data_IF_874055642845
#
_entry.id   IF_874055642845
#
_cell.length_a   1.000
_cell.length_b   1.000
_cell.length_c   1.000
_cell.angle_alpha   90.00
_cell.angle_beta   90.00
_cell.angle_gamma   90.00
#
_symmetry.space_group_name_H-M   'P 1'
#
loop_
_entity.id
_entity.type
_entity.pdbx_description
1 polymer ?
#
# COMPACT_ATOMS: atom_id res chain seq x y z
N UNK A 1 -19.19 4.55 -21.80
CA UNK A 1 -19.88 3.31 -21.01
C UNK A 1 -21.62 2.98 -20.94
N UNK A 2 -22.11 2.31 -22.05
CA UNK A 2 -23.33 2.18 -21.82
C UNK A 2 -23.39 1.32 -20.36
N UNK A 3 -24.03 1.72 -18.94
CA UNK A 3 -23.89 0.66 -17.90
C UNK A 3 -25.17 -0.05 -17.96
N UNK A 4 -25.00 -1.69 -18.42
CA UNK A 4 -26.33 -2.73 -18.44
C UNK A 4 -27.16 -1.90 -17.38
N UNK A 5 -28.39 -1.99 -17.31
CA UNK A 5 -29.60 -1.77 -17.10
C UNK A 5 -29.33 -2.66 -15.93
N UNK A 6 -29.23 -2.11 -14.56
CA UNK A 6 -29.21 -2.70 -13.54
C UNK A 6 -30.27 -3.44 -12.75
N UNK A 7 -29.98 -4.58 -12.41
CA UNK A 7 -31.09 -5.95 -12.35
C UNK A 7 -31.93 -5.27 -10.99
N UNK A 8 -31.72 -4.65 -10.19
CA UNK A 8 -31.86 -3.97 -8.94
C UNK A 8 -31.35 -2.98 -8.44
N UNK A 9 -31.97 -2.47 -7.18
CA UNK A 9 -31.21 -1.39 -6.53
C UNK A 9 -30.28 -2.26 -5.56
N UNK A 10 -30.34 -3.04 -4.91
CA UNK A 10 -29.09 -3.87 -4.38
C UNK A 10 -27.95 -3.82 -5.24
N UNK A 11 -27.98 -4.59 -6.69
CA UNK A 11 -27.41 -4.55 -7.76
C UNK A 11 -26.67 -3.36 -7.89
N UNK A 12 -27.36 -2.31 -8.36
CA UNK A 12 -27.09 -0.78 -8.30
C UNK A 12 -26.11 -0.26 -7.21
N UNK A 13 -26.59 -0.43 -5.69
CA UNK A 13 -25.66 -0.42 -4.77
C UNK A 13 -24.61 -1.16 -4.68
N UNK A 14 -24.69 -2.04 -5.12
CA UNK A 14 -23.61 -3.10 -4.71
C UNK A 14 -21.92 -2.73 -5.84
N UNK A 15 -22.78 -2.48 -7.43
CA UNK A 15 -21.99 -1.87 -8.38
C UNK A 15 -20.96 -0.08 -7.97
N UNK A 16 -21.99 0.89 -7.30
CA UNK A 16 -21.36 1.71 -6.74
C UNK A 16 -20.56 1.52 -5.97
N UNK A 17 -20.73 0.73 -4.41
CA UNK A 17 -19.56 0.16 -3.88
C UNK A 17 -18.67 -0.12 -4.49
N UNK A 18 -18.00 -0.95 -5.19
CA UNK A 18 -17.36 -2.02 -5.95
C UNK A 18 -16.90 -1.10 -6.77
N UNK A 19 -16.85 0.82 -7.19
CA UNK A 19 -16.79 1.75 -8.00
C UNK A 19 -15.87 2.39 -6.72
N UNK A 20 -16.68 2.60 -5.48
CA UNK A 20 -15.77 3.71 -4.54
C UNK A 20 -14.55 2.58 -3.85
N UNK A 21 -14.92 1.21 -4.11
CA UNK A 21 -13.39 0.58 -3.85
C UNK A 21 -12.66 0.68 -4.59
N UNK A 22 -12.91 0.63 -6.44
CA UNK A 22 -11.94 1.03 -7.51
C UNK A 22 -11.51 2.53 -7.38
N UNK A 23 -12.06 3.49 -7.25
CA UNK A 23 -12.00 4.85 -7.34
C UNK A 23 -11.10 5.90 -6.30
N UNK A 24 -11.33 5.39 -4.89
CA UNK A 24 -11.31 5.65 -3.51
C UNK A 24 -10.14 5.19 -3.04
N UNK A 25 -10.20 4.09 -3.12
CA UNK A 25 -8.78 3.21 -2.95
C UNK A 25 -7.87 2.39 -3.70
N UNK A 26 -8.66 1.79 -5.02
CA UNK A 26 -6.86 1.25 -5.54
C UNK A 26 -6.72 2.15 -6.44
N UNK A 27 -7.29 3.24 -7.16
CA UNK A 27 -6.63 4.31 -8.12
C UNK A 27 -6.23 5.18 -6.71
N UNK A 28 -6.35 5.47 -5.72
CA UNK A 28 -5.88 6.30 -5.04
C UNK A 28 -4.10 5.69 -4.56
N UNK A 29 -4.27 4.22 -4.40
CA UNK A 29 -3.05 3.66 -3.98
C UNK A 29 -2.07 3.90 -5.09
N UNK A 30 -2.59 3.70 -6.52
CA UNK A 30 -1.70 3.64 -7.54
C UNK A 30 -1.45 5.10 -7.35
N UNK A 31 -1.80 6.09 -7.29
CA UNK A 31 -1.16 7.35 -6.93
C UNK A 31 -0.39 7.34 -5.89
N UNK A 32 -0.40 7.38 -4.64
CA UNK A 32 0.81 7.06 -3.59
C UNK A 32 1.55 6.00 -4.30
N UNK A 33 1.66 4.84 -4.77
CA UNK A 33 2.62 4.33 -5.75
C UNK A 33 3.46 5.09 -5.78
N UNK A 34 2.95 6.20 -6.93
CA UNK A 34 3.70 6.73 -8.20
C UNK A 34 4.39 7.58 -7.63
N UNK A 35 3.59 8.56 -6.70
CA UNK A 35 4.56 9.28 -5.58
C UNK A 35 5.69 8.79 -4.57
N UNK A 36 5.08 7.69 -4.32
CA UNK A 36 6.53 6.74 -3.58
C UNK A 36 7.49 6.75 -4.26
N UNK A 37 7.59 6.33 -5.35
CA UNK A 37 8.26 6.27 -6.09
C UNK A 37 9.50 7.08 -6.66
N UNK A 38 8.38 8.54 -7.03
CA UNK A 38 8.87 9.44 -6.81
C UNK A 38 10.06 10.44 -5.99
N UNK A 39 9.47 10.03 -4.61
CA UNK A 39 9.76 10.90 -2.96
C UNK A 39 10.91 9.54 -3.07
N UNK A 40 11.33 8.18 -3.34
CA UNK A 40 13.01 7.73 -3.36
C UNK A 40 13.51 7.71 -4.28
N UNK A 41 13.38 8.36 -5.30
CA UNK A 41 14.36 8.90 -6.56
C UNK A 41 14.92 10.19 -6.61
N UNK A 42 14.37 10.74 -5.20
CA UNK A 42 14.67 12.16 -5.01
C UNK A 42 14.93 11.99 -3.54
N UNK A 43 15.83 10.85 -2.80
CA UNK A 43 15.87 10.76 -1.30
C UNK A 43 14.95 11.19 -0.21
N UNK A 44 13.76 11.40 -0.85
CA UNK A 44 12.48 11.76 0.47
C UNK A 44 12.13 10.91 1.08
N UNK A 45 13.04 10.32 1.82
CA UNK A 45 12.53 9.13 2.73
C UNK A 45 11.66 9.42 3.46
N UNK A 46 11.28 9.89 4.24
CA UNK A 46 10.11 10.03 4.94
C UNK A 46 8.86 10.25 4.01
N UNK A 47 8.70 10.61 2.86
CA UNK A 47 7.70 11.21 2.03
C UNK A 47 7.75 10.16 1.59
N UNK A 48 8.60 8.96 0.82
CA UNK A 48 8.60 8.07 0.43
C UNK A 48 7.69 6.67 1.48
N UNK A 49 8.28 6.41 2.67
CA UNK A 49 7.68 5.86 3.88
C UNK A 49 6.36 6.16 3.86
N UNK A 50 5.89 7.35 4.15
CA UNK A 50 4.77 7.60 4.30
C UNK A 50 4.09 6.85 2.48
N UNK A 51 4.15 7.97 2.25
CA UNK A 51 3.80 7.37 0.41
C UNK A 51 3.60 6.08 -0.24
N UNK A 52 4.55 5.15 0.73
CA UNK A 52 4.47 3.35 0.27
C UNK A 52 3.42 2.75 1.68
N UNK A 53 3.34 3.57 2.63
CA UNK A 53 2.83 3.23 3.52
C UNK A 53 0.69 3.24 3.38
N UNK A 54 0.39 4.33 2.97
CA UNK A 54 -0.68 4.66 2.46
C UNK A 54 -0.93 4.37 0.98
N UNK A 55 0.17 3.55 -0.20
CA UNK A 55 -0.28 2.72 -0.88
C UNK A 55 -0.70 1.46 -0.65
N UNK A 56 -0.21 0.84 0.11
CA UNK A 56 -0.22 -0.61 0.81
C UNK A 56 -1.63 -0.71 1.45
N UNK A 57 -2.10 0.48 2.29
CA UNK A 57 -3.11 0.53 3.09
C UNK A 57 -4.29 0.53 2.06
N UNK A 58 -4.09 1.24 0.97
CA UNK A 58 -5.20 1.50 0.55
C UNK A 58 -6.05 0.50 -0.44
N UNK A 59 -4.61 -0.10 -1.24
CA UNK A 59 -4.83 -1.75 -1.51
C UNK A 59 -5.62 -2.57 -0.65
N UNK A 60 -4.97 -2.63 0.44
CA UNK A 60 -5.70 -3.63 1.67
C UNK A 60 -7.16 -3.35 1.94
N UNK A 61 -7.59 -2.16 1.75
CA UNK A 61 -9.05 -1.55 1.85
C UNK A 61 -9.84 -1.89 0.87
N UNK A 62 -8.99 -1.91 -0.49
CA UNK A 62 -9.94 -1.98 -1.43
C UNK A 62 -10.28 -3.57 -1.20
N UNK A 63 -9.24 -4.42 -1.31
CA UNK A 63 -9.53 -5.91 -1.26
C UNK A 63 -10.32 -6.10 -0.11
N UNK A 64 -10.19 -5.70 1.13
CA UNK A 64 -11.89 -6.10 2.01
C UNK A 64 -13.14 -5.04 1.46
N UNK A 65 -13.04 -4.42 0.47
CA UNK A 65 -14.04 -3.74 0.18
C UNK A 65 -15.23 -4.35 -0.72
N UNK A 66 -13.77 -4.78 -1.42
CA UNK A 66 -14.66 -5.63 -2.48
C UNK A 66 -15.09 -7.28 -2.53
N UNK A 67 -14.83 -7.35 -0.65
CA UNK A 67 -15.53 -9.11 -0.46
C UNK A 67 -15.72 -8.52 0.76
N UNK A 68 -16.34 -7.51 0.35
CA UNK A 68 -17.21 -7.19 1.72
C UNK A 68 -17.24 -7.30 3.51
N UNK A 69 -15.76 -7.58 3.81
CA UNK A 69 -15.22 -7.49 4.66
C UNK A 69 -15.37 -6.30 5.71
N UNK A 70 -16.07 -6.32 6.52
CA UNK A 70 -15.76 -5.09 7.71
C UNK A 70 -14.66 -4.30 8.29
N UNK A 71 -14.16 -3.40 8.51
CA UNK A 71 -12.78 -3.07 8.32
C UNK A 71 -13.22 -1.10 8.89
N UNK A 72 -14.24 -1.15 9.21
CA UNK A 72 -14.67 0.13 10.26
C UNK A 72 -13.40 1.04 10.91
N UNK A 73 -12.90 -0.17 11.47
CA UNK A 73 -11.64 0.40 12.98
C UNK A 73 -10.46 0.11 12.56
N UNK A 74 -10.16 -0.27 11.03
CA UNK A 74 -9.08 -0.35 10.80
C UNK A 74 -7.85 0.90 10.65
N UNK A 75 -8.15 2.13 10.67
CA UNK A 75 -7.72 3.13 10.55
C UNK A 75 -6.33 3.36 9.45
N UNK A 76 -5.09 3.33 9.97
CA UNK A 76 -3.89 3.02 9.48
C UNK A 76 -3.03 1.78 9.82
N UNK A 77 -3.67 0.91 10.86
CA UNK A 77 -3.09 0.02 10.77
C UNK A 77 -2.89 -1.37 10.00
N UNK A 78 -2.06 -1.34 9.39
CA UNK A 78 -1.85 -2.43 8.09
C UNK A 78 -1.15 -3.58 8.62
N UNK A 79 -1.04 -3.89 10.12
CA UNK A 79 -1.12 -5.41 10.65
C UNK A 79 -2.68 -6.05 10.93
N UNK A 80 -3.30 -4.70 10.98
CA UNK A 80 -4.85 -5.13 11.66
C UNK A 80 -5.81 -5.52 9.86
N UNK A 81 -5.00 -4.38 8.99
CA UNK A 81 -5.70 -5.09 7.55
C UNK A 81 -5.20 -6.57 7.20
N UNK A 82 -3.79 -6.44 7.24
CA UNK A 82 -3.66 -8.17 7.17
C UNK A 82 -4.00 -9.47 8.14
N UNK A 83 -4.52 -9.14 9.11
CA UNK A 83 -4.68 -10.12 10.30
C UNK A 83 -6.92 -10.32 9.15
N UNK A 84 -7.31 -9.06 8.97
CA UNK A 84 -8.45 -9.46 8.39
C UNK A 84 -8.92 -10.12 7.23
N UNK A 85 -7.04 -10.16 6.58
CA UNK A 85 -7.91 -10.75 5.25
C UNK A 85 -7.43 -12.32 5.30
N UNK A 86 -7.56 -13.02 6.33
CA UNK A 86 -7.49 -14.35 7.02
C UNK A 86 -9.05 -14.93 6.77
N UNK A 87 -10.10 -13.92 6.59
CA UNK A 87 -11.18 -13.87 6.48
C UNK A 87 -11.85 -14.13 4.67
N UNK A 88 -10.81 -14.20 4.06
CA UNK A 88 -10.89 -13.82 2.43
C UNK A 88 -11.35 -15.65 1.89
N UNK A 89 -11.66 -15.96 0.80
CA UNK A 89 -12.13 -17.03 0.33
C UNK A 89 -10.65 -17.03 -0.44
N UNK A 90 -9.49 -16.85 -0.54
CA UNK A 90 -8.44 -16.76 -1.22
C UNK A 90 -6.95 -16.15 -0.39
N UNK A 91 -6.03 -17.10 -0.33
CA UNK A 91 -4.66 -16.38 0.53
C UNK A 91 -3.95 -15.19 -0.53
N UNK A 92 -3.71 -14.51 0.04
CA UNK A 92 -2.46 -13.13 -0.84
C UNK A 92 -1.43 -13.62 -0.18
N UNK A 93 -0.65 -13.89 -1.51
CA UNK A 93 0.65 -14.22 -1.24
C UNK A 93 1.74 -13.34 -1.57
N UNK A 94 2.57 -13.19 -0.50
CA UNK A 94 3.61 -12.40 -0.24
C UNK A 94 5.43 -12.78 -0.26
N UNK A 95 6.24 -12.67 -0.86
CA UNK A 95 7.28 -12.87 -0.58
C UNK A 95 8.01 -12.79 0.46
N UNK A 96 8.79 -13.18 1.09
CA UNK A 96 9.50 -13.27 2.05
C UNK A 96 10.05 -11.59 2.03
N UNK A 97 10.61 -11.07 0.95
CA UNK A 97 10.80 -9.84 0.81
C UNK A 97 10.52 -8.58 0.74
N UNK A 98 9.12 -8.55 -0.16
CA UNK A 98 7.57 -7.73 0.38
C UNK A 98 7.35 -7.97 1.94
N UNK A 99 7.31 -8.72 2.38
CA UNK A 99 6.55 -9.33 3.58
C UNK A 99 7.38 -7.95 4.98
N UNK A 100 8.51 -8.47 4.93
CA UNK A 100 9.52 -7.81 5.53
C UNK A 100 9.36 -6.20 5.02
N UNK A 101 8.93 -6.08 3.98
CA UNK A 101 8.72 -4.33 3.59
C UNK A 101 7.66 -4.08 3.78
N UNK A 102 6.28 -5.01 4.12
CA UNK A 102 5.48 -4.36 4.41
C UNK A 102 5.27 -4.17 6.52
N UNK A 103 5.94 -5.07 6.99
CA UNK A 103 6.33 -5.22 8.83
C UNK A 103 6.99 -3.96 8.69
N UNK A 104 8.01 -3.39 8.07
CA UNK A 104 9.12 -2.37 8.20
C UNK A 104 8.25 -0.63 8.13
N UNK A 105 6.99 -0.88 7.23
CA UNK A 105 6.26 0.03 6.75
C UNK A 105 5.15 -0.18 8.03
N UNK A 106 4.78 -0.92 8.73
CA UNK A 106 3.51 -0.83 9.86
C UNK A 106 4.27 -0.11 11.16
N UNK A 107 5.43 -0.47 10.82
CA UNK A 107 6.32 0.10 12.39
C UNK A 107 6.84 1.46 12.22
N UNK A 108 6.92 2.00 11.02
CA UNK A 108 7.37 3.69 10.58
C UNK A 108 6.81 4.57 9.83
N UNK A 109 6.29 3.97 8.66
CA UNK A 109 5.32 4.31 7.65
C UNK A 109 4.30 5.84 8.26
N UNK A 110 3.53 5.24 9.13
CA UNK A 110 2.24 5.89 9.31
C UNK A 110 3.39 7.22 10.49
N UNK A 111 4.46 7.51 10.62
CA UNK A 111 4.93 8.51 11.56
C UNK A 111 5.36 10.10 10.21
N UNK A 112 4.82 10.93 9.81
CA UNK A 112 4.95 11.85 9.27
C UNK A 112 6.20 12.49 9.45
N UNK A 113 6.04 13.02 10.74
CA UNK A 113 7.07 13.63 11.35
C UNK A 113 7.68 13.78 11.78
N UNK A 114 8.71 13.01 11.50
CA UNK A 114 9.67 12.04 12.07
C UNK A 114 9.66 11.65 13.62
N UNK A 115 8.22 11.40 13.28
CA UNK A 115 7.91 11.86 15.41
C UNK A 115 8.34 10.57 15.71
N UNK A 116 9.08 9.36 15.32
CA UNK A 116 9.80 8.06 15.71
C UNK A 116 10.77 8.60 15.13
N UNK A 117 12.31 7.60 15.54
CA UNK A 117 13.49 7.35 14.27
C UNK A 117 12.98 6.59 13.46
N UNK A 118 13.25 6.77 12.39
CA UNK A 118 13.55 5.86 10.77
C UNK A 118 14.41 5.28 10.42
N UNK A 119 14.41 4.34 9.52
CA UNK A 119 16.19 3.98 8.81
C UNK A 119 15.33 3.54 7.63
N UNK A 120 15.66 3.85 6.53
CA UNK A 120 16.03 2.70 5.18
C UNK A 120 17.21 2.02 4.73
N UNK A 121 16.82 1.14 4.37
CA UNK A 121 18.14 0.27 4.30
C UNK A 121 17.96 -0.83 3.26
N UNK A 122 18.64 -1.38 1.91
CA UNK A 122 19.19 -1.99 0.78
C UNK A 122 17.96 -1.65 -0.30
N UNK A 123 17.95 -1.98 -1.21
CA UNK A 123 16.48 -1.67 -2.28
C UNK A 123 15.48 -1.57 -2.27
N UNK A 124 15.37 -0.47 -1.33
CA UNK A 124 13.88 -0.14 -1.49
C UNK A 124 12.89 0.02 -2.19
N UNK A 125 13.21 0.46 -3.08
CA UNK A 125 12.37 0.54 -4.07
C UNK A 125 11.78 -0.30 -5.27
N UNK A 126 12.65 -1.03 -4.99
CA UNK A 126 12.43 -2.52 -5.59
C UNK A 126 11.59 -3.18 -4.13
N UNK A 127 11.93 -3.33 -3.10
CA UNK A 127 10.79 -3.95 -2.12
C UNK A 127 9.66 -3.08 -2.14
N UNK A 128 9.15 -2.17 -2.50
CA UNK A 128 7.91 -1.62 -2.92
C UNK A 128 7.28 -2.32 -4.25
N UNK A 129 8.34 -1.94 -4.97
CA UNK A 129 7.36 -2.45 -6.41
C UNK A 129 6.96 -4.12 -6.22
N UNK A 130 8.11 -4.87 -5.66
CA UNK A 130 7.18 -6.16 -5.28
C UNK A 130 6.17 -6.08 -4.78
N UNK A 131 6.21 -5.55 -3.15
CA UNK A 131 4.80 -5.79 -2.23
C UNK A 131 4.07 -5.29 -2.96
N UNK A 132 3.84 -3.78 -3.84
CA UNK A 132 2.86 -3.20 -4.41
C UNK A 132 2.51 -4.25 -5.80
N UNK A 133 3.51 -5.11 -6.39
CA UNK A 133 2.94 -5.76 -7.28
C UNK A 133 2.01 -6.88 -6.82
N UNK A 134 2.45 -7.64 -5.81
CA UNK A 134 1.96 -9.30 -5.33
C UNK A 134 0.26 -8.80 -4.61
N UNK A 135 0.45 -7.22 -3.46
CA UNK A 135 -1.23 -6.96 -3.07
C UNK A 135 -1.91 -6.80 -4.16
N UNK A 136 -1.63 -5.81 -5.95
CA UNK A 136 -1.97 -5.38 -6.27
C UNK A 136 -3.23 -6.46 -7.22
N UNK A 137 -2.62 -7.45 -7.47
CA UNK A 137 -3.15 -7.86 -8.37
C UNK A 137 -4.50 -9.02 -7.52
N UNK A 138 -4.44 -8.52 -6.42
CA UNK A 138 -6.08 -8.74 -5.73
C UNK A 138 -6.87 -7.61 -5.74
N UNK A 139 -6.69 -6.22 -6.31
CA UNK A 139 -7.27 -5.28 -6.06
C UNK A 139 -8.34 -5.27 -7.71
N UNK A 140 -9.27 -6.17 -7.42
CA UNK A 140 -10.33 -6.38 -8.14
C UNK A 140 -11.42 -7.07 -7.77
N UNK A 141 -12.80 -6.88 -8.36
CA UNK A 141 -13.53 -7.66 -8.15
C UNK A 141 -13.61 -9.53 -8.18
N UNK A 142 -13.37 -10.20 -7.53
CA UNK A 142 -13.46 -11.92 -7.61
C UNK A 142 -14.59 -12.52 -7.11
N UNK A 143 -15.27 -11.52 -6.16
CA UNK A 143 -16.64 -12.62 -6.08
C UNK A 143 -17.48 -11.27 -6.13
N UNK A 144 -18.97 -11.60 -6.31
CA UNK A 144 -20.31 -11.70 -6.34
C UNK A 144 -21.49 -12.06 -5.79
N UNK A 145 -20.74 -12.60 -4.85
CA UNK A 145 -21.75 -13.26 -3.92
C UNK A 145 -23.13 -14.46 -4.72
N UNK A 146 -23.04 -14.84 -4.99
CA UNK A 146 -23.88 -15.75 -6.04
C UNK A 146 -24.75 -14.94 -6.80
N UNK A 147 -24.27 -13.83 -7.09
CA UNK A 147 -25.40 -12.91 -8.52
C UNK A 147 -24.86 -13.40 -9.64
N UNK A 148 -26.20 -13.46 -10.84
CA UNK A 148 -25.96 -13.82 -11.84
C UNK A 148 -25.74 -12.39 -12.62
N UNK A 149 -24.62 -12.86 -13.18
CA UNK A 149 -24.12 -11.54 -14.13
C UNK A 149 -24.59 -12.08 -15.65
N UNK A 150 -24.64 -10.52 -16.61
CA UNK A 150 -24.06 -10.82 -18.01
C UNK A 150 -22.84 -11.31 -18.16
N UNK A 151 -23.22 -11.65 -19.63
CA UNK A 151 -22.45 -12.75 -20.21
C UNK A 151 -21.10 -12.13 -20.15
N UNK A 152 -21.05 -10.60 -20.73
CA UNK A 152 -19.68 -10.21 -20.74
C UNK A 152 -18.98 -10.27 -19.61
N UNK A 153 -19.64 -9.74 -18.14
CA UNK A 153 -19.17 -9.29 -16.77
C UNK A 153 -19.12 -11.06 -16.33
N UNK A 154 -19.66 -12.06 -16.61
CA UNK A 154 -19.30 -13.25 -16.03
C UNK A 154 -18.10 -13.82 -16.80
N UNK A 155 -17.58 -13.38 -17.91
CA UNK A 155 -16.25 -13.51 -18.83
C UNK A 155 -14.96 -12.81 -17.84
N UNK A 156 -15.72 -11.85 -17.55
CA UNK A 156 -14.48 -10.69 -17.29
C UNK A 156 -14.00 -11.34 -15.27
N UNK A 157 -15.41 -11.57 -15.04
CA UNK A 157 -14.82 -12.53 -13.46
C UNK A 157 -14.01 -13.74 -14.03
N UNK A 158 -14.46 -14.67 -14.88
CA UNK A 158 -13.68 -15.69 -14.93
C UNK A 158 -12.28 -15.31 -15.42
N UNK A 159 -11.97 -14.25 -16.34
CA UNK A 159 -11.06 -14.02 -16.86
C UNK A 159 -9.89 -13.05 -15.95
N UNK A 160 -10.41 -12.65 -14.82
CA UNK A 160 -10.03 -12.06 -13.33
C UNK A 160 -9.39 -13.54 -12.66
N UNK A 161 -9.85 -14.03 -12.54
CA UNK A 161 -9.55 -15.68 -12.07
C UNK A 161 -8.65 -16.53 -12.35
N UNK A 162 -8.58 -16.19 -13.54
CA UNK A 162 -8.03 -16.99 -14.24
C UNK A 162 -6.44 -16.43 -14.68
N UNK A 163 -6.53 -15.04 -14.42
CA UNK A 163 -5.39 -14.52 -14.93
C UNK A 163 -4.37 -14.43 -12.96
N UNK A 164 -4.98 -14.24 -11.70
CA UNK A 164 -4.87 -13.96 -10.72
C UNK A 164 -3.74 -15.57 -10.34
N UNK A 165 -4.76 -16.66 -10.96
CA UNK A 165 -4.13 -18.25 -10.84
C UNK A 165 -2.76 -18.13 -11.45
N UNK A 166 -2.76 -17.54 -12.77
CA UNK A 166 -1.66 -17.46 -13.64
C UNK A 166 -0.82 -16.70 -13.37
N UNK A 167 -0.64 -15.79 -12.99
CA UNK A 167 -0.20 -14.65 -12.75
C UNK A 167 1.53 -14.76 -11.87
N UNK A 168 1.89 -15.41 -11.08
CA UNK A 168 3.06 -16.21 -10.29
C UNK A 168 4.03 -17.11 -11.53
N UNK A 169 3.12 -17.16 -12.30
CA UNK A 169 3.95 -18.26 -13.23
C UNK A 169 4.38 -17.27 -14.68
N UNK A 170 4.04 -16.02 -14.56
CA UNK A 170 4.10 -15.50 -15.97
C UNK A 170 4.75 -14.22 -15.35
N UNK A 171 5.36 -13.29 -16.17
CA UNK A 171 6.48 -12.39 -16.11
C UNK A 171 5.22 -11.10 -15.66
N UNK A 172 5.72 -10.56 -14.60
CA UNK A 172 5.25 -10.05 -13.70
C UNK A 172 4.68 -8.70 -14.68
N UNK A 173 5.32 -8.31 -15.42
CA UNK A 173 4.85 -7.46 -16.36
C UNK A 173 3.56 -7.49 -17.53
N UNK A 174 3.49 -8.53 -17.47
CA UNK A 174 2.26 -9.17 -17.99
C UNK A 174 1.15 -8.71 -17.52
N UNK A 175 1.09 -8.98 -16.10
CA UNK A 175 -0.44 -8.99 -15.69
C UNK A 175 -0.41 -7.53 -15.41
N UNK A 176 -2.34 -7.12 -15.42
CA UNK A 176 -2.77 -6.32 -15.67
C UNK A 176 -4.36 -6.26 -15.35
N UNK A 177 -4.34 -5.25 -14.48
CA UNK A 177 -6.56 -5.06 -14.03
C UNK A 177 -6.62 -4.62 -15.06
N UNK A 178 -7.76 -5.00 -14.99
CA UNK A 178 -8.86 -4.01 -16.14
C UNK A 178 -9.55 -2.99 -15.58
N UNK A 179 -9.69 -1.71 -16.59
CA UNK A 179 -9.63 -0.92 -16.05
C UNK A 179 -8.82 -0.24 -15.49
N UNK A 180 -7.51 -0.45 -14.94
CA UNK A 180 -6.51 0.00 -13.62
C UNK A 180 -6.09 1.68 -14.00
N UNK A 181 -5.66 2.32 -13.07
CA UNK A 181 -5.07 3.46 -13.40
C UNK A 181 -3.87 3.41 -13.58
N UNK A 182 -2.70 2.19 -13.82
CA UNK A 182 -1.38 1.38 -13.73
C UNK A 182 -1.56 1.18 -15.00
N UNK A 183 -2.42 0.63 -15.52
CA UNK A 183 -2.52 -0.09 -17.30
C UNK A 183 -2.66 0.95 -18.24
N UNK A 184 -3.72 2.27 -17.75
CA UNK A 184 -3.92 3.62 -18.38
C UNK A 184 -2.18 4.21 -18.52
N UNK A 185 -1.62 4.08 -17.47
CA UNK A 185 -0.54 5.21 -17.69
C UNK A 185 0.50 4.58 -18.16
N UNK A 186 0.66 3.32 -17.96
CA UNK A 186 1.63 1.84 -18.95
C UNK A 186 1.27 2.14 -20.54
N UNK A 187 0.38 2.73 -20.76
CA UNK A 187 -0.06 2.38 -22.09
C UNK A 187 0.27 3.48 -22.86
N UNK A 188 -0.22 4.85 -22.00
CA UNK A 188 0.12 6.72 -22.62
C UNK A 188 1.36 6.94 -21.75
N UNK A 189 1.98 6.99 -23.38
CA UNK A 189 3.43 7.52 -22.74
C UNK A 189 3.64 9.29 -23.19
N UNK A 190 2.51 9.84 -22.99
CA UNK A 190 2.35 11.41 -22.77
C UNK A 190 1.82 11.16 -21.40
N UNK A 191 1.22 10.45 -20.54
CA UNK A 191 0.79 11.04 -19.67
C UNK A 191 2.04 10.77 -18.44
N UNK A 192 1.87 12.16 -17.48
CA UNK A 192 2.75 13.14 -16.92
C UNK A 192 3.33 11.90 -16.03
N UNK A 193 2.80 11.05 -15.59
CA UNK A 193 3.23 9.68 -14.62
C UNK A 193 4.33 8.51 -15.24
N UNK A 194 3.79 8.62 -16.59
CA UNK A 194 4.80 7.50 -17.21
C UNK A 194 6.04 6.83 -16.86
N UNK A 195 6.77 8.50 -16.84
CA UNK A 195 7.89 7.96 -16.63
C UNK A 195 8.42 7.33 -14.97
N UNK A 196 7.89 8.21 -13.81
CA UNK A 196 7.65 8.25 -12.64
C UNK A 196 7.42 6.91 -12.69
N UNK A 197 6.31 5.75 -12.89
CA UNK A 197 5.91 4.55 -12.88
C UNK A 197 7.12 3.64 -13.58
N UNK A 198 7.87 3.84 -14.64
CA UNK A 198 8.43 2.85 -15.46
C UNK A 198 10.42 3.26 -15.21
N UNK A 199 10.55 3.92 -14.25
CA UNK A 199 11.76 4.28 -14.35
C UNK A 199 12.39 3.25 -13.32
N UNK A 200 12.86 2.66 -14.36
CA UNK A 200 13.63 1.28 -12.81
C UNK A 200 12.85 0.36 -12.26
N UNK A 201 11.49 0.43 -12.55
CA UNK A 201 10.44 -0.90 -12.55
C UNK A 201 10.82 -2.29 -13.10
N UNK A 202 10.79 -3.11 -11.92
CA UNK A 202 11.08 -4.27 -12.49
C UNK A 202 9.91 -5.34 -12.31
N UNK A 203 8.72 -4.58 -12.52
CA UNK A 203 7.44 -5.44 -11.96
C UNK A 203 6.26 -4.90 -12.97
N UNK A 204 6.06 -3.40 -13.18
CA UNK A 204 5.20 -2.94 -14.30
C UNK A 204 6.60 -2.05 -15.52
N UNK A 205 5.80 -2.79 -16.70
CA UNK A 205 6.11 -2.32 -18.04
C UNK A 205 5.40 -2.85 -18.92
N UNK A 206 5.82 -2.09 -20.48
CA UNK A 206 5.18 -2.58 -21.45
C UNK A 206 5.97 -3.95 -22.02
N UNK A 207 7.24 -3.86 -21.68
CA UNK A 207 7.48 -5.51 -22.48
C UNK A 207 8.98 -5.94 -21.17
N UNK A 208 9.84 -7.00 -21.60
CA UNK A 208 10.75 -7.53 -20.59
C UNK A 208 11.75 -6.60 -20.50
N UNK A 209 11.88 -6.70 -19.20
CA UNK A 209 13.43 -6.20 -18.67
C UNK A 209 14.31 -7.48 -18.58
N UNK A 210 15.36 -7.42 -19.03
CA UNK A 210 16.46 -8.08 -18.65
C UNK A 210 16.99 -8.17 -17.56
N UNK A 211 17.53 -6.81 -17.27
CA UNK A 211 18.24 -6.18 -16.07
C UNK A 211 17.53 -4.59 -15.60
N UNK A 212 17.49 -4.36 -14.63
CA UNK A 212 17.08 -2.91 -13.75
C UNK A 212 17.87 -2.97 -12.77
N UNK A 213 18.12 -1.31 -12.83
CA UNK A 213 19.20 -1.24 -12.40
C UNK A 213 18.93 -0.88 -10.62
N UNK A 214 18.68 -1.03 -9.86
CA UNK A 214 18.59 -0.95 -7.99
C UNK A 214 19.93 -0.24 -7.51
N UNK A 215 19.52 0.70 -7.14
CA UNK A 215 20.03 1.88 -6.39
C UNK A 215 20.12 1.57 -4.53
N UNK A 216 20.57 0.60 -4.16
CA UNK A 216 21.09 0.47 -2.65
C UNK A 216 20.91 1.80 -1.72
N UNK A 217 20.36 1.71 -0.74
CA UNK A 217 20.05 3.04 0.07
C UNK A 217 20.26 3.02 1.87
N UNK A 218 20.66 3.49 2.01
CA UNK A 218 20.95 4.02 3.95
C UNK A 218 21.20 4.83 4.00
N UNK A 219 19.79 5.08 4.85
CA UNK A 219 19.52 6.77 5.59
C UNK A 219 18.90 6.28 6.61
N UNK A 220 19.10 7.12 7.93
CA UNK A 220 18.29 6.84 8.98
C UNK A 220 18.41 8.16 9.81
N UNK A 221 17.64 8.49 10.43
CA UNK A 221 17.34 10.36 11.11
C UNK A 221 16.70 9.30 12.67
N UNK A 222 17.14 9.66 13.63
CA UNK A 222 16.63 10.39 15.19
C UNK A 222 15.43 11.60 15.27
N UNK A 223 14.08 11.06 15.91
CA UNK A 223 13.40 12.30 16.21
C UNK A 223 14.22 13.02 17.14
N UNK A 224 14.02 14.17 17.60
CA UNK A 224 14.27 14.96 18.37
C UNK A 224 13.57 15.03 19.77
N UNK A 225 12.43 14.42 19.61
CA UNK A 225 11.64 13.79 21.03
C UNK A 225 12.41 12.72 21.34
N UNK A 226 13.02 11.68 20.36
CA UNK A 226 13.36 10.44 21.38
C UNK A 226 14.91 10.61 21.69
N UNK A 227 15.51 12.10 21.53
CA UNK A 227 16.74 12.31 21.91
C UNK A 227 16.16 13.11 23.45
N UNK A 228 15.96 14.03 23.20
CA UNK A 228 15.13 14.57 24.65
C UNK A 228 14.25 14.46 25.28
N UNK A 229 13.16 13.16 25.37
CA UNK A 229 12.09 13.27 25.93
C UNK A 229 11.48 13.76 26.71
N UNK A 230 12.39 14.61 27.42
CA UNK A 230 12.06 15.60 28.95
C UNK A 230 11.24 16.83 27.99
N UNK A 231 11.57 17.24 26.89
CA UNK A 231 10.66 18.08 26.46
C UNK A 231 9.30 17.45 26.12
N UNK A 232 8.61 16.51 25.92
CA UNK A 232 7.40 16.22 25.92
C UNK A 232 6.49 17.05 26.42
N UNK A 233 6.24 17.35 27.84
CA UNK A 233 5.22 18.11 28.44
C UNK A 233 5.23 19.07 28.21
N UNK A 234 6.59 20.16 27.62
CA UNK A 234 6.22 21.35 27.01
C UNK A 234 5.90 21.35 26.40
N UNK A 235 6.08 20.65 24.99
CA UNK A 235 6.12 20.10 23.29
C UNK A 235 4.38 20.03 23.65
N UNK A 236 3.96 19.66 24.24
CA UNK A 236 2.22 19.51 23.99
C UNK A 236 1.71 20.20 24.55
N UNK A 237 2.25 21.35 25.07
CA UNK A 237 1.06 22.59 24.61
C UNK A 237 1.04 23.55 23.34
N UNK A 238 1.85 22.82 22.50
CA UNK A 238 1.96 23.72 21.35
C UNK A 238 1.35 22.55 20.25
N UNK A 239 1.19 21.36 19.99
CA UNK A 239 1.37 20.41 18.99
C UNK A 239 0.68 19.12 19.55
N UNK A 240 0.07 18.95 18.21
CA UNK A 240 -0.93 17.55 18.75
C UNK A 240 0.07 16.57 18.39
N UNK A 241 0.29 15.56 19.68
CA UNK A 241 0.93 14.07 19.50
C UNK A 241 0.05 13.30 19.80
N UNK A 242 -0.52 12.05 19.10
CA UNK A 242 -1.13 11.18 19.27
C UNK A 242 -0.92 10.35 20.39
N UNK A 243 -1.69 9.99 20.89
CA UNK A 243 -1.75 9.21 22.75
C UNK A 243 -0.79 8.10 23.02
N UNK A 244 -0.57 7.14 21.96
CA UNK A 244 0.00 6.08 21.91
C UNK A 244 1.00 6.54 21.92
N UNK A 245 1.86 7.36 21.01
CA UNK A 245 3.41 8.32 21.04
C UNK A 245 3.49 8.97 22.50
N UNK A 246 2.42 9.30 23.02
CA UNK A 246 2.65 10.00 24.03
C UNK A 246 3.35 9.08 25.20
N UNK A 247 2.29 8.49 24.95
CA UNK A 247 3.05 6.90 26.38
C UNK A 247 4.24 6.14 26.35
N UNK A 248 4.47 6.01 24.94
CA UNK A 248 5.53 5.61 24.43
C UNK A 248 6.76 6.67 24.94
N UNK A 249 6.76 7.34 24.86
CA UNK A 249 7.76 8.71 25.26
C UNK A 249 7.73 8.92 26.23
N UNK A 250 6.55 8.89 27.14
CA UNK A 250 6.37 8.72 28.56
C UNK A 250 7.53 7.45 29.35
N UNK A 251 7.55 6.57 28.77
CA UNK A 251 8.27 5.01 28.94
C UNK A 251 9.08 5.63 28.73
N UNK A 252 9.70 5.77 27.26
CA UNK A 252 11.26 6.08 27.32
C UNK A 252 11.93 6.84 28.15
N UNK A 253 11.01 7.97 28.39
CA UNK A 253 12.01 8.81 29.58
C UNK A 253 12.45 8.40 30.83
N UNK A 254 11.14 7.61 31.50
CA UNK A 254 11.20 6.23 32.36
C UNK A 254 12.14 5.56 32.66
N UNK A 255 12.01 4.92 31.22
CA UNK A 255 13.77 4.04 30.98
C UNK A 255 15.18 4.58 31.23
N UNK A 256 15.29 5.41 30.91
CA UNK A 256 16.73 6.55 30.80
C UNK A 256 16.91 7.20 32.23
N UNK A 257 15.38 7.73 32.73
CA UNK A 257 16.34 7.81 34.21
C UNK A 257 16.14 6.68 35.21
N UNK A 258 15.85 5.82 35.21
CA UNK A 258 15.90 4.69 36.04
C UNK A 258 17.71 3.89 35.30
N UNK A 259 18.59 4.24 34.17
CA UNK A 259 19.24 3.66 33.52
C UNK A 259 19.43 2.69 33.02
N UNK A 260 18.13 2.21 32.89
CA UNK A 260 17.47 0.60 32.42
C UNK A 260 18.26 1.17 30.75
N UNK A 261 18.46 1.98 30.11
CA UNK A 261 18.31 2.33 29.00
C UNK A 261 19.12 3.66 28.56
N UNK A 262 20.19 3.59 28.08
CA UNK A 262 21.02 4.39 27.48
C UNK A 262 20.48 5.15 26.85
N UNK A 263 20.94 6.64 26.56
CA UNK A 263 20.70 7.68 26.04
C UNK A 263 21.53 7.23 24.35
N UNK A 264 20.51 7.14 23.71
CA UNK A 264 21.11 7.03 21.74
C UNK A 264 21.87 7.92 21.79
#
# INVERSE_FOLDING_TARGET
MSFASYANEQDKLDRCINAFGTQSFRDQADRDYIAARLACRHELFPQFLWSSHQAIEKYLKAILLYNRIKADRVGHDLAQALSLMQSLPFELKFSKRSRRFIDHLAEVGEFRYIDIPFHVYGHILVDLDLAVWEVRRYCQVLDVFGKQLPLDEQKLLEDAWSDLASSEAKPRYKFRLHGGLLEKIITDRKHPSHSALLWHNPCFGIRKRTTVKAKNHLNAQNSVLYLYPEMLDELLKYVFIPKKLVAGYREHLSQIKAGAKARP
#
